data_IF_031971936631
#
_entry.id   IF_031971936631
#
_cell.length_a   1.000
_cell.length_b   1.000
_cell.length_c   1.000
_cell.angle_alpha   90.00
_cell.angle_beta   90.00
_cell.angle_gamma   90.00
#
_symmetry.space_group_name_H-M   'P 1'
#
loop_
_entity.id
_entity.type
_entity.pdbx_description
1 polymer ?
#
# COMPACT_ATOMS: atom_id res chain seq x y z
N UNK A 1 -38.57 20.39 0.18
CA UNK A 1 -37.90 20.09 0.50
C UNK A 1 -37.54 19.69 -0.18
N UNK A 2 -37.44 19.62 0.03
CA UNK A 2 -36.71 18.98 -0.80
C UNK A 2 -35.60 18.56 -0.80
N UNK A 3 -35.95 18.82 -0.95
CA UNK A 3 -34.49 18.76 -0.83
C UNK A 3 -34.17 17.68 -0.18
N UNK A 4 -33.81 17.50 -0.43
CA UNK A 4 -33.18 17.26 0.15
C UNK A 4 -32.71 16.16 -0.49
N UNK A 5 -32.49 15.84 -0.65
CA UNK A 5 -32.33 15.09 -1.42
C UNK A 5 -31.48 14.94 -1.50
N UNK A 6 -31.17 15.42 -1.79
CA UNK A 6 -30.45 14.76 -2.44
C UNK A 6 -28.92 14.34 -2.00
N UNK A 7 -29.14 14.81 -1.32
CA UNK A 7 -28.46 14.39 -1.17
C UNK A 7 -27.85 13.44 -0.75
N UNK A 8 -28.37 13.01 -0.52
CA UNK A 8 -27.79 11.85 -0.51
C UNK A 8 -27.10 11.43 -1.41
N UNK A 9 -27.11 11.35 -1.72
CA UNK A 9 -26.80 10.84 -2.53
C UNK A 9 -26.02 11.18 -2.74
N UNK A 10 -25.72 11.63 -2.84
CA UNK A 10 -24.71 11.68 -2.65
C UNK A 10 -23.71 11.19 -2.39
N UNK A 11 -23.54 10.85 -1.44
CA UNK A 11 -23.34 10.18 -0.95
C UNK A 11 -22.97 9.20 -2.00
N UNK A 12 -23.31 8.69 -2.30
CA UNK A 12 -23.10 7.64 -2.23
C UNK A 12 -22.18 7.22 -3.05
N UNK A 13 -22.22 7.68 -3.47
CA UNK A 13 -21.50 7.99 -4.42
C UNK A 13 -20.54 7.68 -3.96
N UNK A 14 -20.21 7.23 -3.16
CA UNK A 14 -18.75 7.28 -3.08
C UNK A 14 -18.56 6.54 -2.86
N UNK A 15 -18.56 6.02 -2.42
CA UNK A 15 -18.25 5.38 -1.54
C UNK A 15 -18.19 3.85 -2.24
N UNK A 16 -18.33 3.73 -3.04
CA UNK A 16 -18.08 2.47 -3.99
C UNK A 16 -16.97 2.51 -4.15
N UNK A 17 -16.44 3.71 -4.48
CA UNK A 17 -15.16 3.82 -5.01
C UNK A 17 -14.23 3.78 -4.08
N UNK A 18 -14.13 3.59 -3.10
CA UNK A 18 -13.38 2.88 -1.82
C UNK A 18 -12.88 1.88 -2.88
N UNK A 19 -13.50 0.97 -3.01
CA UNK A 19 -12.76 -0.10 -3.23
C UNK A 19 -11.99 0.34 -4.50
N UNK A 20 -12.27 0.92 -5.10
CA UNK A 20 -11.56 1.04 -6.63
C UNK A 20 -10.13 1.53 -6.34
N UNK A 21 -9.91 2.32 -5.19
CA UNK A 21 -8.70 2.89 -5.05
C UNK A 21 -7.38 2.28 -5.41
N UNK A 22 -6.65 2.95 -6.42
CA UNK A 22 -5.31 2.27 -7.02
C UNK A 22 -4.21 2.67 -6.40
N UNK A 23 -3.48 1.81 -6.32
CA UNK A 23 -2.31 2.55 -4.87
C UNK A 23 -0.96 2.41 -6.23
N UNK A 24 -0.55 3.59 -6.45
CA UNK A 24 0.63 3.18 -7.26
C UNK A 24 1.98 2.85 -6.48
N UNK A 25 1.95 1.50 -6.25
CA UNK A 25 3.27 0.80 -5.89
C UNK A 25 4.56 1.21 -5.94
N UNK A 26 4.70 1.67 -7.44
CA UNK A 26 6.10 2.69 -7.39
C UNK A 26 6.28 3.54 -6.42
N UNK A 27 5.35 4.03 -5.44
CA UNK A 27 5.87 4.91 -4.92
C UNK A 27 6.09 5.06 -3.65
N UNK A 28 5.76 3.48 -3.20
CA UNK A 28 5.78 3.07 -1.84
C UNK A 28 6.79 2.58 -2.22
N UNK A 29 8.02 2.98 -1.58
CA UNK A 29 9.52 3.21 -0.88
C UNK A 29 9.90 4.05 -0.30
N UNK A 30 11.47 3.19 0.62
CA UNK A 30 11.40 4.40 1.18
C UNK A 30 11.61 3.78 2.77
N UNK A 31 11.63 4.97 3.57
CA UNK A 31 11.54 3.87 4.89
C UNK A 31 10.51 3.41 5.69
N UNK A 32 10.61 2.16 5.92
CA UNK A 32 8.86 1.37 6.10
C UNK A 32 8.98 0.78 7.42
N UNK A 33 7.91 1.12 8.45
CA UNK A 33 7.94 0.47 9.40
C UNK A 33 6.47 -0.41 9.60
N UNK A 34 6.82 -1.44 10.05
CA UNK A 34 5.99 -2.33 10.12
C UNK A 34 4.91 -2.03 11.18
N UNK A 35 3.55 -2.56 11.27
CA UNK A 35 2.83 -1.52 12.90
C UNK A 35 1.62 -2.69 12.26
N UNK A 36 1.00 -3.07 13.39
CA UNK A 36 -0.41 -3.87 13.24
C UNK A 36 -1.53 -3.42 13.46
N UNK A 37 -1.58 -1.55 13.28
CA UNK A 37 -3.14 -1.38 12.96
C UNK A 37 -2.68 0.01 12.62
N UNK A 38 -3.67 0.74 11.80
CA UNK A 38 -3.38 1.75 11.47
C UNK A 38 -2.42 2.36 10.33
N UNK A 39 -2.28 1.01 10.14
CA UNK A 39 -0.98 1.39 9.15
C UNK A 39 -1.60 2.25 8.00
N UNK A 40 -0.35 2.57 6.47
CA UNK A 40 -0.89 3.84 5.78
C UNK A 40 -1.23 2.78 4.71
N UNK A 41 -0.57 1.90 4.80
CA UNK A 41 -1.39 0.80 3.74
C UNK A 41 -1.08 -0.65 4.94
N UNK A 42 -2.35 -1.85 3.91
CA UNK A 42 -2.49 -3.16 4.20
C UNK A 42 -2.14 -3.52 3.38
N UNK A 43 -0.85 -4.83 3.77
CA UNK A 43 -0.17 -5.22 2.45
C UNK A 43 -0.01 -6.90 2.27
N UNK A 44 -0.47 -7.85 1.53
CA UNK A 44 -0.24 -8.95 1.97
C UNK A 44 0.71 -9.70 0.91
N UNK A 45 1.88 -10.51 1.74
CA UNK A 45 2.62 -11.19 0.65
C UNK A 45 2.61 -12.57 0.29
N UNK A 46 3.13 -12.45 -1.40
CA UNK A 46 2.97 -13.72 -1.83
C UNK A 46 4.05 -14.18 -2.37
N UNK A 47 3.50 -15.48 -3.32
CA UNK A 47 4.53 -16.07 -3.98
C UNK A 47 4.71 -15.81 -5.50
N UNK A 48 3.34 -15.45 -5.79
CA UNK A 48 3.16 -15.26 -7.31
C UNK A 48 2.39 -14.16 -7.11
N UNK A 49 2.73 -13.38 -8.79
CA UNK A 49 1.86 -12.57 -9.10
C UNK A 49 1.39 -11.34 -8.08
N UNK A 50 2.52 -11.05 -7.41
CA UNK A 50 2.82 -9.77 -6.56
C UNK A 50 2.62 -8.33 -7.38
N UNK A 51 1.77 -7.36 -7.09
CA UNK A 51 2.22 -5.62 -7.51
C UNK A 51 3.41 -5.27 -7.43
N UNK A 52 3.81 -5.59 -6.23
CA UNK A 52 5.40 -5.11 -6.13
C UNK A 52 6.42 -5.74 -5.58
N UNK A 53 7.94 -5.96 -6.07
CA UNK A 53 8.30 -6.77 -5.49
C UNK A 53 9.42 -5.85 -4.73
N UNK A 54 9.47 -6.37 -3.88
CA UNK A 54 10.42 -5.37 -2.64
C UNK A 54 11.48 -6.20 -2.39
N UNK A 55 12.32 -5.26 -2.03
CA UNK A 55 14.20 -5.56 -2.06
C UNK A 55 14.15 -4.61 -0.76
N UNK A 56 14.78 -5.90 0.23
CA UNK A 56 14.93 -4.77 2.00
C UNK A 56 15.96 -4.39 2.02
N UNK A 57 16.32 -3.17 2.33
CA UNK A 57 17.85 -2.87 2.22
C UNK A 57 17.95 -1.82 3.46
N UNK A 58 19.62 -1.85 3.78
CA UNK A 58 19.91 -1.38 4.40
C UNK A 58 20.33 0.32 4.11
N UNK A 59 20.44 0.52 3.60
CA UNK A 59 20.39 2.25 2.94
C UNK A 59 20.22 2.29 1.43
N UNK A 60 19.67 3.70 1.48
CA UNK A 60 19.39 4.21 -0.23
C UNK A 60 18.33 3.60 -0.65
N UNK A 61 16.96 4.03 -0.09
CA UNK A 61 15.88 3.00 -0.47
C UNK A 61 14.89 4.07 -1.29
N UNK A 62 15.59 4.44 -2.31
CA UNK A 62 15.55 5.43 -2.91
C UNK A 62 14.99 5.50 -4.82
N UNK A 63 14.44 3.87 -4.50
CA UNK A 63 13.70 3.32 -6.01
C UNK A 63 12.35 2.77 -5.73
N UNK A 64 11.77 2.85 -6.34
CA UNK A 64 10.47 1.51 -6.66
C UNK A 64 11.18 0.19 -6.00
N UNK A 65 10.31 -0.27 -4.78
CA UNK A 65 10.68 -1.40 -4.12
C UNK A 65 11.43 -1.86 -3.45
N UNK A 66 12.29 -0.60 -3.01
CA UNK A 66 13.57 -0.97 -2.36
C UNK A 66 12.94 -0.23 -0.77
N UNK A 67 12.96 -0.86 0.52
CA UNK A 67 12.09 -0.59 1.41
C UNK A 67 13.49 -0.88 2.83
N UNK A 68 13.82 0.18 3.39
CA UNK A 68 14.32 -0.02 4.51
C UNK A 68 13.55 0.19 5.85
N UNK A 69 13.82 -0.62 6.70
CA UNK A 69 12.73 -0.96 7.67
C UNK A 69 13.44 0.04 8.80
N UNK A 70 12.80 0.59 9.47
CA UNK A 70 12.92 1.80 10.61
C UNK A 70 11.78 1.44 11.32
N UNK A 71 12.62 1.84 13.10
CA UNK A 71 11.39 1.69 14.13
C UNK A 71 10.83 2.99 14.57
N UNK A 72 11.39 3.96 13.27
CA UNK A 72 10.73 5.63 13.83
C UNK A 72 10.87 6.55 12.53
N UNK A 73 10.49 7.42 12.78
CA UNK A 73 10.44 8.58 11.57
C UNK A 73 10.35 7.92 9.83
N UNK A 74 9.35 6.90 9.95
CA UNK A 74 9.08 6.10 8.91
C UNK A 74 8.52 6.76 7.66
N UNK A 75 8.82 6.60 5.80
CA UNK A 75 7.73 7.90 5.36
C UNK A 75 6.47 6.90 5.29
N UNK A 76 6.37 5.79 5.50
CA UNK A 76 5.27 4.60 5.37
C UNK A 76 5.28 4.08 6.47
N UNK A 77 3.90 3.43 6.82
CA UNK A 77 3.89 2.52 8.03
C UNK A 77 3.04 1.22 6.87
N UNK A 78 3.28 0.29 7.03
CA UNK A 78 2.93 -0.72 6.63
C UNK A 78 2.48 -1.67 7.60
N UNK A 79 0.82 -2.22 7.69
CA UNK A 79 0.49 -3.18 8.32
C UNK A 79 0.40 -4.59 6.82
N UNK A 80 1.04 -5.77 7.79
CA UNK A 80 0.67 -6.80 7.08
C UNK A 80 -0.43 -7.64 7.63
N UNK A 81 -1.37 -8.25 6.25
CA UNK A 81 -2.42 -8.67 6.25
C UNK A 81 -2.57 -9.61 5.51
N UNK A 82 -3.42 -10.66 6.33
CA UNK A 82 -3.76 -11.83 5.29
C UNK A 82 -4.65 -11.90 4.90
N UNK A 83 -5.34 -10.83 4.11
CA UNK A 83 -6.58 -10.79 3.50
C UNK A 83 -7.27 -9.79 3.50
N UNK A 84 -7.57 -9.17 1.99
CA UNK A 84 -8.24 -7.77 1.97
C UNK A 84 -7.07 -6.71 2.08
N UNK A 85 -5.82 -6.60 1.02
CA UNK A 85 -5.03 -5.74 1.35
C UNK A 85 -4.98 -4.72 -0.01
N UNK A 86 -4.22 -3.55 0.61
CA UNK A 86 -4.34 -2.48 -0.86
C UNK A 86 -3.89 -2.72 -1.97
N UNK A 87 -2.33 -3.46 -1.64
CA UNK A 87 -1.59 -4.48 -2.76
C UNK A 87 -0.89 -5.31 -2.00
N UNK A 88 0.04 -6.55 -3.25
CA UNK A 88 0.25 -7.49 -2.34
C UNK A 88 1.97 -7.54 -2.81
N UNK A 89 2.71 -8.03 -2.10
CA UNK A 89 4.15 -7.45 -2.73
C UNK A 89 4.56 -9.08 -2.57
N UNK A 90 6.19 -8.76 -2.75
CA UNK A 90 6.43 -10.72 -3.08
C UNK A 90 8.47 -10.47 -2.46
N UNK A 91 8.68 -10.53 -1.78
CA UNK A 91 10.19 -9.99 -1.21
C UNK A 91 11.11 -10.99 -2.12
N UNK A 92 11.64 -9.88 -2.61
CA UNK A 92 12.93 -10.43 -3.66
C UNK A 92 14.79 -9.86 -3.32
N UNK A 93 15.71 -10.37 -4.07
CA UNK A 93 17.13 -10.30 -2.99
C UNK A 93 17.34 -9.31 -4.65
N UNK A 94 16.92 -9.57 -6.04
CA UNK A 94 17.27 -8.50 -6.79
C UNK A 94 15.94 -8.13 -7.61
N UNK A 95 16.20 -6.68 -8.56
CA UNK A 95 15.30 -6.39 -9.48
C UNK A 95 14.08 -6.18 -8.63
N UNK A 96 13.73 -5.40 -7.55
CA UNK A 96 12.81 -4.89 -7.17
C UNK A 96 12.32 -4.30 -8.17
N UNK A 97 10.66 -4.14 -7.57
CA UNK A 97 9.93 -2.81 -8.35
C UNK A 97 8.52 -3.50 -8.59
N UNK A 98 7.46 -2.53 -9.38
CA UNK A 98 6.80 -3.11 -9.77
C UNK A 98 6.65 -4.33 -10.98
N UNK A 99 5.13 -4.97 -10.45
CA UNK A 99 5.87 -6.34 -11.13
C UNK A 99 4.72 -6.12 -12.65
N UNK A 100 5.64 -5.52 -13.48
CA UNK A 100 4.01 -5.89 -14.51
C UNK A 100 5.28 -6.14 -15.86
#
# INVERSE_FOLDING_TARGET
MKRVIAILVLLLAFSVRAGDKKVDVAKVHGRIQFVQSFGDYKVQTVSSFPDLRVQIVKSFPDAPGKWQIVESFPDYKIQMVDSFPDFKIQFVTSFPGPAK
#
